data_IF_337035312537
#
_entry.id   IF_337035312537
#
_cell.length_a   1.000
_cell.length_b   1.000
_cell.length_c   1.000
_cell.angle_alpha   90.00
_cell.angle_beta   90.00
_cell.angle_gamma   90.00
#
_symmetry.space_group_name_H-M   'P 1'
#
loop_
_entity.id
_entity.type
_entity.pdbx_description
1 polymer ?
#
# COMPACT_ATOMS: atom_id res chain seq x y z
N UNK A 1 -22.84 7.52 10.37
CA UNK A 1 -21.38 8.17 10.17
C UNK A 1 -20.74 8.06 9.13
N UNK A 2 -19.97 9.10 8.18
CA UNK A 2 -19.52 9.36 7.31
C UNK A 2 -18.31 8.45 7.20
N UNK A 3 -17.78 6.94 6.09
CA UNK A 3 -17.25 6.57 5.95
C UNK A 3 -15.78 7.01 5.88
N UNK A 4 -15.13 6.47 6.58
CA UNK A 4 -13.59 6.37 6.60
C UNK A 4 -12.53 6.49 5.00
N UNK A 5 -13.51 5.10 4.42
CA UNK A 5 -13.09 4.14 2.66
C UNK A 5 -14.37 4.60 2.37
N UNK A 6 -14.66 5.43 1.20
CA UNK A 6 -15.82 4.88 0.66
C UNK A 6 -15.87 4.69 -1.00
N UNK A 7 -16.19 3.25 -1.63
CA UNK A 7 -15.98 3.22 -2.94
C UNK A 7 -16.98 3.35 -3.75
N UNK A 8 -17.26 4.11 -4.86
CA UNK A 8 -18.44 4.29 -5.81
C UNK A 8 -18.71 3.84 -6.92
N UNK A 9 -19.13 2.48 -7.37
CA UNK A 9 -19.34 2.25 -9.31
C UNK A 9 -17.82 2.35 -9.64
N UNK A 10 -16.45 1.60 -8.67
CA UNK A 10 -15.38 1.60 -9.16
C UNK A 10 -15.55 0.72 -11.08
N UNK A 11 -14.84 1.12 -11.39
CA UNK A 11 -14.71 0.08 -12.65
C UNK A 11 -13.49 0.71 -13.51
N UNK A 12 -12.64 -0.58 -13.37
CA UNK A 12 -10.99 -0.77 -13.70
C UNK A 12 -10.89 -1.59 -14.86
N UNK A 13 -9.98 -1.21 -16.39
CA UNK A 13 -9.73 -1.48 -17.22
C UNK A 13 -7.93 -1.81 -17.67
N UNK A 14 -7.35 -2.62 -17.75
CA UNK A 14 -6.28 -3.24 -18.44
C UNK A 14 -6.03 -2.80 -19.59
N UNK A 15 -4.91 -2.21 -19.85
CA UNK A 15 -4.00 -2.30 -21.55
C UNK A 15 -3.80 -3.84 -21.78
N UNK A 16 -4.24 -4.31 -22.37
CA UNK A 16 -3.00 -5.38 -22.91
C UNK A 16 -2.57 -5.64 -24.99
N UNK A 17 -2.10 -6.55 -25.18
CA UNK A 17 -1.46 -6.48 -26.57
C UNK A 17 -3.23 -6.77 -27.76
N UNK A 18 -4.08 -7.51 -26.55
CA UNK A 18 -4.85 -8.40 -27.28
C UNK A 18 -6.15 -7.22 -26.84
N UNK A 19 -6.38 -6.26 -26.25
CA UNK A 19 -7.67 -4.90 -26.32
C UNK A 19 -7.27 -4.59 -24.81
N UNK A 20 -8.55 -4.27 -24.11
CA UNK A 20 -8.91 -3.72 -22.66
C UNK A 20 -9.16 -5.15 -22.11
N UNK A 21 -8.55 -5.47 -21.08
CA UNK A 21 -9.53 -6.17 -19.67
C UNK A 21 -10.05 -5.55 -19.08
N UNK A 22 -11.58 -5.71 -18.44
CA UNK A 22 -12.35 -5.52 -17.30
C UNK A 22 -11.78 -6.42 -16.21
N UNK A 23 -11.20 -5.60 -15.19
CA UNK A 23 -11.10 -6.51 -13.84
C UNK A 23 -11.78 -5.94 -12.82
N UNK A 24 -12.32 -4.77 -12.53
CA UNK A 24 -13.40 -4.48 -11.79
C UNK A 24 -14.65 -3.66 -12.60
N UNK A 25 -15.80 -3.99 -11.96
CA UNK A 25 -17.52 -3.48 -13.26
C UNK A 25 -18.52 -3.16 -12.01
N UNK A 26 -18.11 -1.74 -11.59
CA UNK A 26 -19.63 -1.03 -10.69
C UNK A 26 -19.15 -2.14 -9.42
N UNK A 27 -17.74 -1.71 -9.09
CA UNK A 27 -17.69 -2.27 -7.61
C UNK A 27 -18.24 -0.58 -6.73
N UNK A 28 -18.73 -1.32 -5.53
CA UNK A 28 -19.11 -0.24 -4.43
C UNK A 28 -18.75 -1.18 -2.70
N UNK A 29 -18.56 -0.29 -2.10
CA UNK A 29 -18.15 -0.55 -0.91
C UNK A 29 -17.74 0.85 0.33
N UNK A 30 -18.07 0.20 1.55
CA UNK A 30 -17.63 1.23 2.54
C UNK A 30 -17.07 0.15 3.44
N UNK A 31 -16.30 1.65 4.13
CA UNK A 31 -15.79 1.16 5.23
C UNK A 31 -15.41 2.16 6.57
N UNK A 32 -16.34 2.21 7.76
CA UNK A 32 -16.04 2.90 8.76
C UNK A 32 -14.62 3.15 9.73
N UNK A 33 -14.43 3.93 10.72
CA UNK A 33 -13.76 3.84 11.46
C UNK A 33 -13.97 2.69 12.52
N UNK A 34 -12.81 2.68 13.04
CA UNK A 34 -12.47 1.11 13.52
C UNK A 34 -13.17 0.00 13.52
N UNK A 35 -14.01 -0.57 11.93
CA UNK A 35 -14.12 -1.50 11.41
C UNK A 35 -13.13 -2.32 10.51
N UNK A 36 -13.38 -3.80 10.60
CA UNK A 36 -12.64 -4.41 9.72
C UNK A 36 -13.52 -5.19 8.57
N UNK A 37 -13.54 -4.64 7.35
CA UNK A 37 -13.73 -5.47 6.32
C UNK A 37 -13.31 -6.12 5.51
N UNK A 38 -13.68 -7.50 5.42
CA UNK A 38 -13.13 -8.70 4.45
C UNK A 38 -13.76 -8.92 3.60
N UNK A 39 -13.03 -8.71 2.48
CA UNK A 39 -13.40 -8.95 0.96
C UNK A 39 -12.78 -10.63 0.41
N UNK A 40 -13.51 -11.20 0.41
CA UNK A 40 -13.59 -12.42 -0.34
C UNK A 40 -14.14 -12.69 -1.20
N UNK A 41 -13.51 -13.47 -2.24
CA UNK A 41 -13.83 -14.38 -3.56
C UNK A 41 -12.36 -15.08 -4.12
N UNK A 42 -12.94 -15.89 -5.43
CA UNK A 42 -11.84 -16.97 -6.33
C UNK A 42 -10.85 -15.62 -6.41
N UNK A 43 -9.84 -16.25 -7.13
CA UNK A 43 -8.72 -16.01 -7.49
C UNK A 43 -8.97 -15.15 -9.10
N UNK A 44 -8.26 -13.86 -9.42
CA UNK A 44 -8.93 -13.66 -10.08
C UNK A 44 -10.30 -12.37 -9.88
N UNK A 45 -11.39 -12.94 -9.23
CA UNK A 45 -12.43 -11.33 -8.62
C UNK A 45 -11.71 -10.29 -8.91
N UNK A 46 -10.79 -9.89 -9.20
CA UNK A 46 -10.67 -8.56 -8.52
C UNK A 46 -10.22 -7.88 -7.57
N UNK A 47 -10.13 -8.13 -5.93
CA UNK A 47 -9.59 -8.05 -4.56
C UNK A 47 -8.73 -7.33 -4.65
N UNK A 48 -7.35 -8.15 -5.16
CA UNK A 48 -6.28 -6.87 -5.21
C UNK A 48 -6.10 -6.02 -5.97
N UNK A 49 -6.91 -5.87 -7.26
CA UNK A 49 -7.30 -4.71 -8.18
C UNK A 49 -8.17 -3.86 -7.50
N UNK A 50 -9.02 -3.81 -6.47
CA UNK A 50 -10.16 -2.82 -5.64
C UNK A 50 -9.26 -2.33 -4.68
N UNK A 51 -8.19 -3.28 -3.74
CA UNK A 51 -7.07 -2.21 -2.70
C UNK A 51 -6.10 -1.46 -3.56
N UNK A 52 -5.42 -1.93 -5.05
CA UNK A 52 -4.57 -1.40 -5.32
C UNK A 52 -5.14 -0.20 -5.66
N UNK A 53 -6.26 0.18 -6.57
CA UNK A 53 -6.90 0.79 -7.12
C UNK A 53 -6.99 2.33 -5.96
N UNK A 54 -7.50 2.01 -4.63
CA UNK A 54 -6.86 2.71 -3.90
C UNK A 54 -5.83 3.43 -3.41
N UNK A 55 -5.07 3.24 -3.65
CA UNK A 55 -3.63 3.48 -3.41
C UNK A 55 -3.25 4.05 -4.97
N UNK A 56 -4.08 4.11 -5.98
CA UNK A 56 -3.48 3.88 -7.22
C UNK A 56 -2.05 3.49 -7.70
N UNK A 57 -2.23 2.07 -7.33
CA UNK A 57 -0.81 1.53 -8.20
C UNK A 57 -1.71 0.13 -8.67
N UNK A 58 -2.16 0.61 -9.83
CA UNK A 58 -2.51 -0.35 -10.76
C UNK A 58 -1.61 -0.31 -12.19
N UNK A 59 -0.45 0.09 -12.08
CA UNK A 59 0.29 0.63 -12.87
C UNK A 59 0.26 1.36 -13.86
N UNK A 60 0.71 1.24 -15.24
CA UNK A 60 1.20 2.34 -16.51
C UNK A 60 -0.21 1.84 -17.51
N UNK A 61 -0.61 0.21 -16.77
CA UNK A 61 -1.32 -0.52 -18.10
C UNK A 61 -3.07 -0.49 -17.20
N UNK A 62 -2.96 -0.07 -15.96
CA UNK A 62 -4.17 -0.07 -15.29
C UNK A 62 -4.81 1.23 -15.11
N UNK A 63 -6.15 1.64 -15.33
CA UNK A 63 -6.95 2.88 -15.51
C UNK A 63 -8.43 2.34 -14.95
N UNK A 64 -8.88 3.83 -13.79
CA UNK A 64 -9.84 3.64 -13.43
C UNK A 64 -10.17 4.33 -14.71
N UNK A 65 -11.99 3.96 -15.21
CA UNK A 65 -12.81 4.22 -15.49
C UNK A 65 -13.68 4.87 -15.33
N UNK A 66 -14.20 4.29 -14.21
CA UNK A 66 -15.49 5.32 -13.55
C UNK A 66 -15.58 4.73 -12.48
N UNK A 67 -16.67 5.57 -11.68
CA UNK A 67 -16.60 5.40 -10.19
C UNK A 67 -15.87 6.39 -9.27
N UNK A 68 -15.24 6.40 -8.20
CA UNK A 68 -14.69 7.37 -7.46
C UNK A 68 -13.93 6.47 -6.13
N UNK A 69 -13.36 7.00 -5.20
CA UNK A 69 -12.52 6.38 -4.10
C UNK A 69 -12.50 7.63 -3.28
N UNK A 70 -13.29 7.82 -2.42
CA UNK A 70 -13.21 8.71 -1.36
C UNK A 70 -12.29 8.14 -0.28
N UNK A 71 -11.48 8.83 0.37
CA UNK A 71 -10.69 8.83 1.65
C UNK A 71 -10.96 9.84 2.90
N UNK A 72 -11.75 9.74 3.78
CA UNK A 72 -11.40 10.97 4.69
C UNK A 72 -12.49 12.12 3.74
N UNK A 73 -13.76 11.99 2.80
CA UNK A 73 -13.93 12.70 2.03
C UNK A 73 -13.19 13.30 0.69
N UNK A 74 -12.02 12.60 0.54
CA UNK A 74 -11.13 13.12 -0.44
C UNK A 74 -11.27 12.66 -1.36
N UNK A 75 -11.50 12.41 -2.75
CA UNK A 75 -11.41 11.94 -3.96
C UNK A 75 -10.02 11.27 -4.16
N UNK A 76 -9.46 10.51 -4.13
CA UNK A 76 -8.64 9.67 -4.68
C UNK A 76 -8.25 9.68 -6.06
N UNK A 77 -9.06 9.55 -6.55
CA UNK A 77 -9.44 9.05 -8.34
C UNK A 77 -8.59 10.87 -8.65
N UNK A 78 -9.10 11.55 -8.57
CA UNK A 78 -8.50 12.77 -9.15
C UNK A 78 -7.57 13.54 -8.04
N UNK A 79 -6.66 13.50 -7.25
CA UNK A 79 -5.94 14.17 -6.76
C UNK A 79 -4.34 13.72 -7.08
N UNK A 80 -3.48 14.73 -7.11
CA UNK A 80 -2.08 14.75 -7.97
C UNK A 80 -1.25 13.56 -7.25
N UNK A 81 -0.49 13.01 -8.14
CA UNK A 81 0.36 11.80 -8.01
C UNK A 81 1.20 12.19 -6.49
N UNK A 82 1.64 13.54 -6.30
CA UNK A 82 2.11 14.09 -4.84
C UNK A 82 1.51 13.66 -3.56
N UNK A 83 -0.14 14.00 -3.92
CA UNK A 83 -0.76 13.67 -2.51
C UNK A 83 -0.82 12.17 -2.33
N UNK A 84 -1.22 11.73 -3.44
CA UNK A 84 -1.47 10.17 -3.19
C UNK A 84 0.05 9.71 -2.26
N UNK A 85 1.05 10.18 -3.04
CA UNK A 85 2.49 10.10 -2.22
C UNK A 85 2.71 10.45 -0.83
N UNK A 86 2.14 11.22 -0.25
CA UNK A 86 1.90 11.68 1.16
C UNK A 86 0.77 10.56 1.85
N UNK A 87 -0.34 10.56 1.13
CA UNK A 87 -1.05 9.35 2.07
C UNK A 87 -0.93 7.79 2.37
N UNK A 88 0.08 7.10 0.85
CA UNK A 88 0.54 5.74 0.84
C UNK A 88 1.82 6.05 2.05
N UNK A 89 1.74 4.77 2.89
CA UNK A 89 2.60 4.01 4.37
C UNK A 89 2.24 5.45 5.27
N UNK A 90 1.63 6.47 5.35
CA UNK A 90 1.46 7.27 6.05
C UNK A 90 -0.25 7.14 6.52
N UNK A 91 -0.71 7.40 5.86
CA UNK A 91 -2.54 7.50 6.26
C UNK A 91 -2.88 5.81 5.89
N UNK A 92 -2.76 5.51 4.79
CA UNK A 92 -3.10 3.97 3.97
C UNK A 92 -2.06 3.36 4.24
N UNK A 93 -2.20 2.24 4.60
CA UNK A 93 -0.48 1.04 4.82
C UNK A 93 -1.39 0.11 3.66
N UNK A 94 0.04 -0.73 2.96
CA UNK A 94 -0.70 -1.89 2.25
C UNK A 94 0.65 -3.24 2.65
N UNK A 95 -0.17 -4.18 2.78
CA UNK A 95 0.71 -5.26 2.83
C UNK A 95 0.35 -6.36 1.57
N UNK A 96 1.39 -6.61 1.28
CA UNK A 96 1.34 -7.62 -0.21
C UNK A 96 1.52 -8.69 -0.09
N UNK A 97 1.10 -9.40 -0.49
CA UNK A 97 0.96 -11.03 -0.15
C UNK A 97 1.85 -11.81 -0.39
N UNK A 98 2.84 -11.23 -0.99
CA UNK A 98 4.27 -12.01 -1.03
C UNK A 98 5.23 -10.94 -0.33
N UNK A 99 5.66 -10.73 0.81
CA UNK A 99 5.69 -9.59 1.55
C UNK A 99 7.93 -9.52 0.81
N UNK A 100 8.20 -10.97 0.55
CA UNK A 100 9.76 -10.62 0.07
C UNK A 100 9.71 -9.77 -1.23
N UNK A 101 9.23 -10.31 -1.89
CA UNK A 101 8.66 -9.19 -3.22
C UNK A 101 8.73 -7.89 -3.10
N UNK A 102 8.60 -8.07 -2.28
CA UNK A 102 7.97 -5.95 -1.40
C UNK A 102 9.39 -4.90 -1.50
N UNK A 103 10.59 -6.01 -1.09
CA UNK A 103 11.52 -5.23 -0.29
C UNK A 103 12.18 -5.48 -1.91
N UNK A 104 12.98 -4.22 -1.78
CA UNK A 104 14.25 -4.25 -2.54
C UNK A 104 15.56 -5.06 -2.04
N UNK A 105 15.77 -5.69 -3.01
CA UNK A 105 17.22 -6.60 -3.09
C UNK A 105 18.40 -6.07 -2.38
N UNK A 106 19.25 -4.93 -3.11
CA UNK A 106 19.86 -4.05 -3.16
C UNK A 106 19.78 -3.20 -2.15
N UNK A 107 19.01 -2.96 -1.16
CA UNK A 107 18.82 -2.13 0.26
C UNK A 107 18.64 -2.83 1.19
N UNK A 108 19.22 -2.42 2.34
CA UNK A 108 19.34 -2.76 3.39
C UNK A 108 18.10 -2.79 4.31
N UNK A 109 17.45 -3.86 5.07
CA UNK A 109 16.59 -3.75 5.79
C UNK A 109 16.11 -1.94 7.06
N UNK A 110 17.45 -1.56 7.31
CA UNK A 110 16.93 -0.28 8.04
C UNK A 110 16.89 1.04 6.74
N UNK A 111 17.48 0.88 5.85
CA UNK A 111 17.20 1.73 4.93
C UNK A 111 15.59 1.90 4.97
N UNK A 112 15.15 0.51 4.30
CA UNK A 112 13.71 0.60 3.84
C UNK A 112 12.77 0.65 4.53
N UNK A 113 13.02 0.33 6.36
CA UNK A 113 12.02 0.82 7.22
C UNK A 113 12.42 2.19 7.58
N UNK A 114 13.32 2.47 7.05
CA UNK A 114 13.76 4.57 7.68
C UNK A 114 12.92 5.33 7.07
N UNK A 115 12.78 4.74 5.79
CA UNK A 115 12.38 5.80 4.56
C UNK A 115 11.33 6.35 4.62
N UNK A 116 9.69 5.51 4.77
CA UNK A 116 9.21 6.14 5.38
C UNK A 116 8.84 7.15 6.24
N UNK A 117 9.63 6.54 7.99
CA UNK A 117 9.75 7.75 8.89
C UNK A 117 10.00 8.75 8.41
N UNK A 118 11.43 9.12 7.92
CA UNK A 118 12.05 10.20 6.96
C UNK A 118 10.99 10.83 6.06
N UNK A 119 10.42 10.24 5.40
CA UNK A 119 9.54 10.90 4.28
C UNK A 119 8.46 11.89 5.07
N UNK A 120 7.81 11.06 6.10
CA UNK A 120 6.57 11.44 6.21
C UNK A 120 6.46 11.95 7.79
N UNK A 121 7.39 11.85 8.70
CA UNK A 121 7.53 12.23 9.89
C UNK A 121 8.56 13.23 10.01
N UNK A 122 8.84 13.94 9.43
CA UNK A 122 9.93 15.11 9.22
C UNK A 122 11.09 14.57 10.33
N UNK A 123 11.67 13.60 10.30
CA UNK A 123 12.63 12.93 11.46
C UNK A 123 13.91 13.30 10.30
N UNK A 124 15.11 13.56 10.94
CA UNK A 124 16.50 13.51 10.73
C UNK A 124 16.77 11.92 9.75
N UNK A 125 17.85 11.46 9.40
CA UNK A 125 18.10 10.08 8.91
C UNK A 125 18.58 8.85 9.82
N UNK A 126 19.52 9.99 10.49
CA UNK A 126 19.68 9.14 11.67
C UNK A 126 18.98 8.78 12.88
N UNK A 127 17.43 9.58 12.90
CA UNK A 127 16.35 9.53 13.96
C UNK A 127 15.43 8.40 13.21
N UNK A 128 15.43 8.20 11.81
CA UNK A 128 14.61 7.38 11.29
C UNK A 128 14.99 6.05 11.35
N UNK A 129 16.59 5.87 11.39
CA UNK A 129 17.26 4.64 11.16
C UNK A 129 16.87 3.76 12.68
N UNK A 130 17.41 4.74 14.02
CA UNK A 130 17.09 4.64 14.95
C UNK A 130 15.56 4.06 15.55
N UNK A 131 14.75 4.67 14.72
CA UNK A 131 13.52 4.60 14.84
C UNK A 131 13.17 2.60 14.24
N UNK A 132 13.79 2.70 13.27
CA UNK A 132 13.45 1.47 12.23
C UNK A 132 13.83 0.18 13.16
N UNK A 133 14.98 0.42 14.02
CA UNK A 133 15.64 -0.44 14.67
C UNK A 133 14.32 -1.05 15.75
N UNK A 134 14.04 0.14 16.44
CA UNK A 134 12.64 -0.06 17.44
C UNK A 134 11.62 -0.78 16.76
N UNK A 135 11.08 -0.40 15.71
CA UNK A 135 10.07 -0.89 15.12
C UNK A 135 10.44 -2.54 14.72
N UNK A 136 11.46 -2.71 14.17
CA UNK A 136 11.88 -4.68 14.20
C UNK A 136 12.34 -4.92 15.60
N UNK A 137 12.28 -4.58 16.31
CA UNK A 137 12.57 -5.16 17.57
C UNK A 137 10.50 -5.29 18.38
N UNK A 138 10.06 -4.37 17.74
CA UNK A 138 8.56 -4.31 17.94
C UNK A 138 7.68 -6.06 17.89
N UNK A 139 8.30 -6.43 16.23
CA UNK A 139 8.04 -7.21 15.64
C UNK A 139 8.48 -8.49 16.01
N UNK A 140 9.58 -8.70 17.03
CA UNK A 140 10.13 -9.91 17.72
C UNK A 140 10.87 -9.89 16.65
N UNK A 141 11.96 -9.19 16.16
CA UNK A 141 13.34 -9.57 14.81
C UNK A 141 14.42 -9.43 16.20
N UNK A 142 14.82 -10.40 16.09
CA UNK A 142 16.47 -10.63 17.41
C UNK A 142 17.01 -9.54 16.59
N UNK A 143 18.00 -9.60 18.05
CA UNK A 143 19.29 -8.59 17.50
C UNK A 143 19.10 -7.34 16.51
N UNK A 144 17.58 -6.77 16.41
CA UNK A 144 16.97 -5.52 15.69
C UNK A 144 18.16 -4.23 15.16
N UNK A 145 18.85 -4.07 16.12
CA UNK A 145 19.42 -2.93 15.84
C UNK A 145 21.16 -3.27 15.22
N UNK A 146 21.85 -4.74 15.32
CA UNK A 146 22.35 -5.33 14.28
C UNK A 146 21.97 -5.58 12.69
N UNK A 147 20.47 -6.04 12.39
CA UNK A 147 20.05 -6.80 11.19
C UNK A 147 19.40 -5.32 10.84
N UNK A 148 19.81 -3.96 10.89
CA UNK A 148 19.25 -2.41 10.49
C UNK A 148 20.43 -2.83 8.89
N UNK A 149 21.45 -3.34 8.72
CA UNK A 149 22.98 -3.37 8.08
C UNK A 149 22.51 -4.79 7.26
N UNK A 150 21.43 -5.72 7.43
CA UNK A 150 21.49 -7.23 6.80
C UNK A 150 20.31 -6.42 5.64
N UNK A 151 20.74 -7.29 4.36
CA UNK A 151 19.92 -7.03 2.96
C UNK A 151 18.39 -8.20 3.45
N UNK A 152 17.70 -8.26 2.57
CA UNK A 152 16.55 -8.77 2.49
C UNK A 152 16.46 -10.43 2.24
N UNK A 153 17.51 -11.06 1.71
CA UNK A 153 18.34 -12.19 1.57
C UNK A 153 18.73 -13.00 2.74
N UNK A 154 18.65 -11.79 3.66
CA UNK A 154 19.78 -12.63 5.29
C UNK A 154 18.71 -12.78 5.82
N UNK A 155 16.93 -12.49 5.95
CA UNK A 155 16.13 -12.64 6.82
C UNK A 155 15.30 -13.91 6.53
N UNK A 156 15.15 -14.93 6.90
CA UNK A 156 14.32 -16.12 6.84
C UNK A 156 12.41 -15.45 6.44
N UNK A 157 12.26 -16.43 6.08
CA UNK A 157 10.69 -15.79 5.07
C UNK A 157 9.50 -15.98 6.20
N UNK A 158 9.79 -15.49 7.28
CA UNK A 158 8.56 -15.86 8.53
C UNK A 158 8.84 -14.41 9.42
#
# INVERSE_FOLDING_TARGET
>A
MDPLLAISDLSVTFATDRGHVQALDGVSLDLVAGETLAIVGESGSGKSVTALSVLGLLGDSGQVKTGKIEFEGEDLTKVPASRLREIRGNQIAFIFQEPMSSLNPVLTIGTQVAEPIWLHHKKSWPEAIAEAGKLLAKVAIPDAEQRLEDYPHQFSGG
#
